data_IF_026086633081
#
_entry.id   IF_026086633081
#
_cell.length_a   1.000
_cell.length_b   1.000
_cell.length_c   1.000
_cell.angle_alpha   90.00
_cell.angle_beta   90.00
_cell.angle_gamma   90.00
#
_symmetry.space_group_name_H-M   'P 1'
#
loop_
_entity.id
_entity.type
_entity.pdbx_description
1 polymer ?
#
# COMPACT_ATOMS: atom_id res chain seq x y z
N UNK A 1 -48.03 13.94 41.43
CA UNK A 1 -46.38 15.04 41.04
C UNK A 1 -45.85 14.98 40.08
N UNK A 2 -46.07 14.81 38.32
CA UNK A 2 -46.40 16.30 38.04
C UNK A 2 -45.00 17.47 38.33
N UNK A 3 -44.92 17.67 37.08
CA UNK A 3 -43.81 18.98 36.22
C UNK A 3 -42.66 18.38 35.99
N UNK A 4 -41.78 18.83 35.30
CA UNK A 4 -41.80 19.16 33.91
C UNK A 4 -41.00 20.38 33.99
N UNK A 5 -40.55 21.12 32.92
CA UNK A 5 -39.76 22.18 32.32
C UNK A 5 -38.37 22.63 33.18
N UNK A 6 -37.19 23.04 32.51
CA UNK A 6 -36.62 23.58 31.42
C UNK A 6 -35.47 23.77 31.36
N UNK A 7 -35.08 23.93 30.03
CA UNK A 7 -33.70 24.37 29.32
C UNK A 7 -32.36 24.69 29.93
N UNK A 8 -31.04 24.65 29.12
CA UNK A 8 -30.72 25.30 28.49
C UNK A 8 -29.63 24.39 27.95
N UNK A 9 -29.69 24.12 26.60
CA UNK A 9 -29.23 25.48 25.45
C UNK A 9 -27.93 26.15 25.62
N UNK A 10 -27.42 25.67 24.87
CA UNK A 10 -25.87 26.17 24.93
C UNK A 10 -26.02 26.04 23.11
N UNK A 11 -25.94 26.99 22.61
CA UNK A 11 -26.10 27.04 21.24
C UNK A 11 -24.71 27.07 20.98
N UNK A 12 -24.34 25.91 20.04
CA UNK A 12 -22.94 26.33 19.27
C UNK A 12 -23.76 27.71 18.13
N UNK A 13 -22.67 28.33 17.62
CA UNK A 13 -22.86 29.09 16.66
C UNK A 13 -23.17 28.67 15.60
N UNK A 14 -24.40 29.02 14.60
CA UNK A 14 -24.26 28.65 13.32
C UNK A 14 -24.09 29.75 12.58
N UNK A 15 -22.58 29.59 11.99
CA UNK A 15 -21.81 30.10 11.02
C UNK A 15 -22.39 29.52 10.09
N UNK A 16 -23.19 30.75 9.29
CA UNK A 16 -23.29 30.88 7.75
C UNK A 16 -21.98 31.52 7.32
N UNK A 17 -21.21 30.94 6.47
CA UNK A 17 -19.84 31.45 6.22
C UNK A 17 -20.37 30.50 4.94
N UNK A 18 -20.59 31.12 3.82
CA UNK A 18 -20.43 30.98 2.66
C UNK A 18 -19.90 29.62 1.98
N UNK A 19 -21.09 28.68 1.29
CA UNK A 19 -20.42 27.60 -0.20
C UNK A 19 -20.02 28.65 -0.55
N UNK A 20 -18.35 28.94 -0.71
CA UNK A 20 -17.49 29.06 -1.69
C UNK A 20 -17.33 27.71 -2.13
N UNK A 21 -18.47 27.64 -3.45
CA UNK A 21 -18.30 27.02 -4.51
C UNK A 21 -16.70 27.31 -4.94
N UNK A 22 -16.38 26.13 -4.95
CA UNK A 22 -14.65 26.43 -5.61
C UNK A 22 -15.24 26.02 -7.05
N UNK A 23 -15.03 26.76 -7.69
CA UNK A 23 -15.51 27.49 -8.93
C UNK A 23 -14.31 26.86 -9.29
N UNK A 24 -14.61 25.67 -10.71
CA UNK A 24 -13.39 25.58 -11.26
C UNK A 24 -12.83 26.54 -12.00
N UNK A 25 -11.44 27.06 -11.74
CA UNK A 25 -10.84 28.35 -12.27
C UNK A 25 -10.38 27.12 -13.27
N UNK A 26 -10.91 27.65 -14.46
CA UNK A 26 -10.58 27.22 -16.01
C UNK A 26 -9.23 27.07 -16.22
N UNK A 27 -8.33 26.17 -15.59
CA UNK A 27 -7.14 25.94 -16.00
C UNK A 27 -7.30 26.15 -17.20
N UNK A 28 -6.26 26.84 -18.02
CA UNK A 28 -5.74 27.48 -19.52
C UNK A 28 -5.95 25.24 -19.87
N UNK A 29 -6.23 25.13 -21.00
CA UNK A 29 -6.85 23.46 -21.63
C UNK A 29 -5.62 23.70 -22.50
N UNK A 30 -4.87 24.29 -21.81
CA UNK A 30 -2.63 23.84 -22.63
C UNK A 30 -3.25 22.54 -23.40
N UNK A 31 -2.93 22.04 -24.83
CA UNK A 31 -2.90 21.05 -25.19
C UNK A 31 -2.39 20.25 -24.29
N UNK A 32 -2.84 19.45 -24.12
CA UNK A 32 -2.52 17.65 -23.79
C UNK A 32 -1.49 17.84 -24.70
N UNK A 33 -0.35 17.30 -24.24
CA UNK A 33 1.51 17.16 -24.99
C UNK A 33 0.60 15.87 -26.24
N UNK A 34 1.01 16.61 -27.05
CA UNK A 34 0.75 15.53 -28.10
C UNK A 34 1.01 14.42 -28.61
N UNK A 35 2.26 13.77 -27.90
CA UNK A 35 2.96 12.62 -28.26
C UNK A 35 3.08 11.74 -26.98
N UNK A 36 2.40 10.30 -27.50
CA UNK A 36 2.77 9.72 -25.99
C UNK A 36 4.34 9.79 -25.92
N UNK A 37 3.96 10.43 -24.52
CA UNK A 37 5.20 9.93 -23.51
C UNK A 37 5.96 8.75 -23.36
N UNK A 38 6.68 8.05 -23.64
CA UNK A 38 7.58 6.76 -23.36
C UNK A 38 8.12 6.74 -21.83
N UNK A 39 7.02 6.23 -21.14
CA UNK A 39 6.98 6.64 -19.65
C UNK A 39 8.63 5.50 -19.45
N UNK A 40 8.70 4.84 -20.12
CA UNK A 40 10.13 3.78 -19.85
C UNK A 40 11.57 4.57 -19.96
N UNK A 41 11.13 5.40 -21.12
CA UNK A 41 12.16 5.83 -21.77
C UNK A 41 12.84 7.09 -20.52
N UNK A 42 11.58 8.02 -20.34
CA UNK A 42 11.52 8.71 -19.47
C UNK A 42 11.68 8.88 -17.95
N UNK A 43 11.44 7.50 -17.77
CA UNK A 43 11.98 6.80 -16.08
C UNK A 43 13.66 6.56 -16.36
N UNK A 44 13.89 5.58 -17.12
CA UNK A 44 14.97 5.60 -17.46
C UNK A 44 15.78 7.16 -17.50
N UNK A 45 16.38 7.68 -18.61
CA UNK A 45 16.54 9.15 -18.50
C UNK A 45 16.85 9.86 -17.35
N UNK A 46 15.53 10.06 -16.48
CA UNK A 46 15.51 10.45 -14.88
C UNK A 46 16.52 9.66 -13.85
N UNK A 47 16.18 8.57 -13.61
CA UNK A 47 17.32 7.36 -13.15
C UNK A 47 18.71 7.89 -13.59
N UNK A 48 19.10 7.55 -14.90
CA UNK A 48 20.54 8.34 -15.07
C UNK A 48 20.90 9.45 -14.73
N UNK A 49 20.13 10.28 -14.50
CA UNK A 49 20.34 11.82 -14.34
C UNK A 49 20.63 12.01 -12.63
N UNK A 50 20.51 10.99 -11.92
CA UNK A 50 20.52 11.05 -10.43
C UNK A 50 22.14 10.46 -10.36
N UNK A 51 22.60 10.78 -8.93
CA UNK A 51 23.77 10.45 -8.52
C UNK A 51 23.72 8.70 -8.15
N UNK A 52 25.03 8.40 -8.11
CA UNK A 52 24.95 7.13 -7.58
C UNK A 52 24.36 6.85 -5.96
N UNK A 53 24.31 7.29 -5.37
CA UNK A 53 23.15 7.26 -3.81
C UNK A 53 21.86 7.52 -4.08
N UNK A 54 21.64 8.52 -4.72
CA UNK A 54 20.43 8.82 -4.82
C UNK A 54 19.50 7.67 -5.69
N UNK A 55 20.33 7.22 -7.09
CA UNK A 55 19.82 6.07 -7.96
C UNK A 55 19.88 4.85 -6.74
N UNK A 56 20.69 4.41 -6.44
CA UNK A 56 20.89 3.57 -4.93
C UNK A 56 19.57 3.32 -4.15
N UNK A 57 19.11 4.93 -3.43
CA UNK A 57 18.09 5.08 -2.85
C UNK A 57 16.64 4.71 -3.67
N UNK A 58 16.53 5.75 -4.45
CA UNK A 58 15.19 5.37 -5.50
C UNK A 58 15.13 3.79 -5.96
N UNK A 59 15.99 2.89 -6.25
CA UNK A 59 15.59 1.57 -6.25
C UNK A 59 15.90 0.23 -5.40
N UNK A 60 16.42 1.10 -3.77
CA UNK A 60 16.18 0.30 -3.00
C UNK A 60 14.42 0.57 -2.03
N UNK A 61 14.22 1.87 -2.56
CA UNK A 61 12.55 2.26 -1.92
C UNK A 61 11.67 1.67 -3.18
N UNK A 62 11.52 1.43 -4.33
CA UNK A 62 10.83 0.79 -5.62
C UNK A 62 11.04 -0.75 -5.12
N UNK A 63 12.13 -1.11 -4.97
CA UNK A 63 12.84 -2.65 -4.57
C UNK A 63 11.31 -3.48 -2.86
N UNK A 64 11.58 -2.53 -2.36
CA UNK A 64 10.83 -2.70 -1.08
C UNK A 64 9.32 -2.38 -1.10
N UNK A 65 8.79 -1.80 -1.81
CA UNK A 65 7.46 -1.60 -2.60
C UNK A 65 6.78 -2.37 -3.18
N UNK A 66 7.69 -2.91 -4.48
CA UNK A 66 7.27 -4.44 -5.15
C UNK A 66 7.47 -5.82 -4.39
N UNK A 67 8.56 -5.50 -3.15
CA UNK A 67 8.38 -6.95 -2.28
C UNK A 67 7.20 -6.87 -1.63
N UNK A 68 6.91 -6.24 -0.84
CA UNK A 68 5.69 -5.68 -0.25
C UNK A 68 4.40 -5.84 -0.84
N UNK A 69 3.95 -5.17 -2.29
CA UNK A 69 3.09 -5.77 -3.19
C UNK A 69 2.88 -7.29 -3.51
N UNK A 70 4.32 -7.69 -3.76
CA UNK A 70 4.27 -9.17 -4.75
C UNK A 70 3.95 -10.17 -3.56
N UNK A 71 4.85 -9.84 -2.50
CA UNK A 71 4.47 -11.13 -0.86
C UNK A 71 3.18 -10.97 -0.07
N UNK A 72 2.41 -9.78 -0.60
CA UNK A 72 1.16 -9.42 0.07
C UNK A 72 0.24 -10.54 -0.92
N UNK A 73 0.61 -10.61 -2.59
CA UNK A 73 -0.40 -11.05 -3.52
C UNK A 73 0.04 -12.58 -3.53
N UNK A 74 0.90 -12.79 -3.00
CA UNK A 74 1.49 -14.28 -2.61
C UNK A 74 0.95 -14.76 -1.61
N UNK A 75 0.84 -14.22 -0.37
CA UNK A 75 0.17 -14.34 1.09
C UNK A 75 -1.01 -14.38 0.68
N UNK A 76 -2.18 -13.66 0.21
CA UNK A 76 -3.08 -13.92 -0.40
C UNK A 76 -3.84 -15.22 -1.36
N UNK A 77 -2.82 -15.39 -2.13
CA UNK A 77 -3.02 -16.64 -2.74
C UNK A 77 -2.95 -17.63 -2.30
N UNK A 78 -1.55 -18.00 -1.34
CA UNK A 78 -1.01 -18.78 -0.68
C UNK A 78 -2.84 -19.24 0.35
N UNK A 79 -3.31 -18.53 0.95
CA UNK A 79 -4.49 -18.20 1.76
C UNK A 79 -5.90 -18.39 1.04
N UNK A 80 -5.66 -18.24 -0.55
CA UNK A 80 -6.96 -18.94 -0.81
C UNK A 80 -7.10 -20.46 -0.90
N UNK A 81 -5.57 -21.28 -1.27
CA UNK A 81 -5.69 -22.16 -1.74
C UNK A 81 -5.88 -23.07 -0.14
N UNK A 82 -6.04 -22.49 0.94
CA UNK A 82 -5.76 -23.68 1.78
C UNK A 82 -6.71 -22.67 2.48
N UNK A 83 -7.99 -23.31 3.72
CA UNK A 83 -8.86 -22.66 4.54
C UNK A 83 -8.49 -21.88 6.03
N UNK A 84 -6.62 -22.01 6.22
CA UNK A 84 -6.08 -22.18 7.41
C UNK A 84 -6.37 -19.77 7.57
N UNK A 85 -6.73 -19.53 8.65
CA UNK A 85 -6.68 -18.21 9.43
C UNK A 85 -5.65 -17.65 9.27
N UNK A 86 -5.07 -16.39 9.42
CA UNK A 86 -4.27 -15.67 9.88
C UNK A 86 -3.87 -16.49 11.05
N UNK A 87 -4.45 -16.57 12.01
CA UNK A 87 -3.77 -16.81 13.22
C UNK A 87 -3.34 -18.01 13.45
N UNK A 88 -3.95 -19.29 12.68
CA UNK A 88 -3.09 -20.46 12.28
C UNK A 88 -1.41 -20.75 11.62
N UNK A 89 -1.91 -19.19 10.68
CA UNK A 89 -0.50 -19.14 9.87
C UNK A 89 0.61 -18.64 11.41
N UNK A 90 0.16 -17.82 11.96
CA UNK A 90 0.72 -16.78 13.04
C UNK A 90 1.31 -17.28 14.15
N UNK A 91 0.35 -18.71 14.67
CA UNK A 91 1.08 -20.19 15.33
C UNK A 91 1.83 -20.81 14.79
N UNK A 92 1.85 -21.05 13.77
CA UNK A 92 2.92 -22.07 12.90
C UNK A 92 3.75 -21.15 12.79
N UNK A 93 4.26 -20.26 12.46
CA UNK A 93 5.50 -19.32 12.68
C UNK A 93 5.92 -18.57 13.93
N UNK A 94 5.39 -18.37 14.87
CA UNK A 94 5.73 -18.36 15.96
C UNK A 94 5.61 -16.92 15.61
N UNK A 95 4.97 -16.02 15.32
CA UNK A 95 4.62 -14.57 14.62
C UNK A 95 3.43 -14.08 15.64
N UNK A 96 3.65 -13.04 15.93
CA UNK A 96 2.01 -12.04 16.31
C UNK A 96 1.51 -11.88 15.26
N UNK A 97 0.36 -12.68 15.15
CA UNK A 97 -0.90 -12.25 14.20
C UNK A 97 -1.23 -11.40 13.22
N UNK A 98 -1.11 -10.18 14.43
CA UNK A 98 -0.79 -8.70 13.42
C UNK A 98 0.06 -8.72 13.04
N UNK A 99 1.57 -9.33 12.60
CA UNK A 99 2.44 -9.04 11.32
C UNK A 99 1.96 -9.73 10.24
N UNK A 100 1.21 -11.11 10.55
CA UNK A 100 0.58 -11.90 9.36
C UNK A 100 -0.10 -11.07 8.89
N UNK A 101 -1.04 -10.64 9.39
CA UNK A 101 -2.41 -9.43 8.99
C UNK A 101 -1.74 -8.51 7.88
N UNK A 102 -0.93 -7.50 8.35
CA UNK A 102 0.03 -6.45 7.81
C UNK A 102 0.43 -6.26 6.68
N UNK A 103 1.45 -7.88 6.31
CA UNK A 103 2.16 -8.70 5.06
C UNK A 103 0.65 -8.64 4.21
N UNK A 104 -0.16 -9.32 4.75
CA UNK A 104 -1.63 -9.64 4.02
C UNK A 104 -1.90 -8.77 3.23
N UNK A 105 -2.04 -7.62 3.90
CA UNK A 105 -2.51 -6.36 3.84
C UNK A 105 -1.62 -5.49 3.00
N UNK A 106 -0.07 -5.76 2.97
CA UNK A 106 0.51 -4.82 2.23
C UNK A 106 0.84 -3.66 3.06
N UNK A 107 0.77 -3.79 4.31
CA UNK A 107 1.11 -2.87 5.17
C UNK A 107 2.39 -2.72 5.96
N UNK A 108 3.05 -3.67 5.84
CA UNK A 108 4.70 -3.73 5.75
C UNK A 108 5.87 -2.65 5.06
N UNK A 109 6.34 -2.00 6.32
CA UNK A 109 6.84 -0.67 5.46
C UNK A 109 8.35 -1.68 4.69
N UNK A 110 8.56 -2.44 4.65
CA UNK A 110 9.74 -3.33 4.16
C UNK A 110 9.29 -4.81 3.63
N UNK A 111 8.32 -4.79 3.08
CA UNK A 111 7.56 -5.94 2.82
C UNK A 111 8.27 -7.20 3.76
N UNK A 112 7.83 -8.35 3.77
CA UNK A 112 8.36 -9.68 4.70
C UNK A 112 9.48 -10.39 3.97
N UNK A 113 10.24 -10.47 5.15
CA UNK A 113 11.62 -11.27 5.07
C UNK A 113 11.24 -12.53 4.05
N UNK A 114 12.04 -12.65 2.95
CA UNK A 114 12.15 -13.91 1.96
C UNK A 114 11.81 -15.17 2.87
N UNK A 115 12.74 -15.37 4.30
CA UNK A 115 12.49 -16.30 5.12
C UNK A 115 11.36 -16.45 5.00
N UNK A 116 9.94 -15.74 5.52
CA UNK A 116 8.74 -15.27 5.97
C UNK A 116 8.31 -16.18 5.06
N UNK A 117 8.39 -15.92 3.57
CA UNK A 117 7.68 -16.92 2.29
C UNK A 117 8.03 -17.97 2.28
N UNK A 118 9.60 -18.25 2.31
CA UNK A 118 10.27 -19.50 2.34
C UNK A 118 8.86 -20.53 3.64
N UNK A 119 8.91 -20.05 4.62
CA UNK A 119 7.89 -20.78 5.80
C UNK A 119 7.01 -20.95 5.66
N UNK A 120 6.20 -19.94 4.64
CA UNK A 120 5.13 -19.89 4.42
C UNK A 120 4.66 -20.77 3.11
N UNK A 121 5.41 -21.31 2.25
CA UNK A 121 5.14 -22.29 1.17
C UNK A 121 5.45 -23.42 1.76
N UNK A 122 6.49 -23.53 2.62
CA UNK A 122 6.61 -25.15 3.39
C UNK A 122 5.67 -25.57 3.98
N UNK A 123 4.87 -24.43 4.73
CA UNK A 123 3.88 -24.63 5.50
C UNK A 123 2.22 -25.27 4.79
N UNK A 124 2.51 -24.58 4.17
CA UNK A 124 1.24 -24.61 2.90
C UNK A 124 1.50 -26.11 1.43
N UNK A 125 3.05 -26.62 1.45
CA UNK A 125 2.82 -27.46 0.84
C UNK A 125 3.10 -26.78 -0.63
N UNK A 126 3.26 -25.83 -0.89
CA UNK A 126 4.08 -25.02 -1.73
C UNK A 126 5.34 -25.05 -2.66
N UNK A 127 5.37 -25.11 -3.55
CA UNK A 127 7.09 -24.60 -3.77
C UNK A 127 7.41 -22.99 -4.61
N UNK A 128 8.00 -22.71 -4.04
CA UNK A 128 8.67 -21.62 -3.91
C UNK A 128 10.10 -21.32 -5.18
N UNK A 129 10.05 -20.98 -6.22
CA UNK A 129 11.13 -20.37 -7.30
C UNK A 129 11.24 -19.04 -7.55
N UNK A 130 12.36 -18.82 -7.37
CA UNK A 130 12.50 -17.56 -7.63
C UNK A 130 13.94 -17.37 -8.59
N UNK A 131 13.35 -16.68 -10.07
CA UNK A 131 14.85 -16.76 -10.86
C UNK A 131 14.91 -15.53 -11.34
N UNK A 132 15.78 -14.98 -11.86
CA UNK A 132 16.64 -13.88 -12.48
C UNK A 132 17.20 -14.12 -14.02
N UNK A 133 16.89 -13.58 -14.66
CA UNK A 133 16.99 -13.56 -16.09
C UNK A 133 17.77 -12.59 -16.44
N UNK A 134 18.74 -12.95 -17.51
CA UNK A 134 19.56 -11.80 -18.02
C UNK A 134 18.59 -10.99 -19.31
N UNK A 135 18.34 -9.33 -18.96
CA UNK A 135 17.87 -8.70 -20.06
C UNK A 135 18.41 -9.48 -21.65
#
# INVERSE_FOLDING_TARGET
MAQTQRAALAEAPRNGGASAALRPEAGEDGPLPAEPVDIEARIAEDLEALSPRERWAVLSDSAKELSRIEAARLMREMLSRRPNSVNELAEAFGFAPATVSDIVRGKSKEGPKLWVLIAMAELLGLELDISVRPR
#
